data_IF_981804176270
#
_entry.id   IF_981804176270
#
_cell.length_a   1.000
_cell.length_b   1.000
_cell.length_c   1.000
_cell.angle_alpha   90.00
_cell.angle_beta   90.00
_cell.angle_gamma   90.00
#
_symmetry.space_group_name_H-M   'P 1'
#
loop_
_entity.id
_entity.type
_entity.pdbx_description
1 polymer ?
#
# COMPACT_ATOMS: atom_id res chain seq x y z
N UNK A 1 -6.06 47.78 11.25
CA UNK A 1 -6.48 46.42 9.65
C UNK A 1 -6.37 45.37 10.69
N UNK A 2 -7.85 45.11 10.69
CA UNK A 2 -7.46 43.24 10.95
C UNK A 2 -7.03 42.44 10.57
N UNK A 3 -6.81 41.31 10.53
CA UNK A 3 -5.93 40.12 10.12
C UNK A 3 -7.41 39.54 9.27
N UNK A 4 -6.42 38.81 8.24
CA UNK A 4 -7.81 37.77 7.47
C UNK A 4 -7.76 36.63 7.97
N UNK A 5 -8.87 35.53 8.68
CA UNK A 5 -9.27 34.37 9.28
C UNK A 5 -8.63 33.06 8.46
N UNK A 6 -7.49 32.33 8.73
CA UNK A 6 -6.59 30.75 8.15
C UNK A 6 -8.07 30.40 7.45
N UNK A 7 -7.63 30.01 6.50
CA UNK A 7 -8.64 29.02 5.66
C UNK A 7 -8.65 27.80 6.52
N UNK A 8 -10.28 27.39 6.33
CA UNK A 8 -11.03 26.23 7.07
C UNK A 8 -10.50 24.79 6.81
N UNK A 9 -9.65 24.44 6.46
CA UNK A 9 -8.69 23.27 5.99
C UNK A 9 -7.94 22.68 6.76
N UNK A 10 -6.90 24.26 7.71
CA UNK A 10 -5.57 23.80 8.69
C UNK A 10 -6.09 23.13 9.62
N UNK A 11 -6.67 22.32 10.02
CA UNK A 11 -6.92 21.56 10.96
C UNK A 11 -6.94 19.76 11.29
N UNK A 12 -5.56 19.58 11.32
CA UNK A 12 -5.43 17.83 11.96
C UNK A 12 -3.72 17.74 11.92
N UNK A 13 -3.44 18.28 13.18
CA UNK A 13 -2.16 18.37 13.52
C UNK A 13 -2.05 18.57 15.11
N UNK A 14 -2.58 18.05 16.11
CA UNK A 14 -2.78 18.10 17.30
C UNK A 14 -2.89 17.02 17.71
N UNK A 15 -2.02 16.22 18.74
CA UNK A 15 -1.88 14.98 19.56
C UNK A 15 -2.73 15.01 20.77
N UNK A 16 -4.04 14.91 20.72
CA UNK A 16 -4.95 14.81 22.03
C UNK A 16 -5.98 14.26 21.46
N UNK A 17 -6.25 13.34 22.23
CA UNK A 17 -7.35 12.05 22.32
C UNK A 17 -9.15 13.14 22.26
N UNK A 18 -9.17 13.32 21.28
CA UNK A 18 -10.87 14.01 20.99
C UNK A 18 -11.83 12.72 21.63
N UNK A 19 -12.04 13.58 23.02
CA UNK A 19 -13.15 13.16 23.59
C UNK A 19 -14.41 13.75 22.29
N UNK A 20 -15.64 13.23 21.74
CA UNK A 20 -16.18 14.36 21.11
C UNK A 20 -17.19 15.16 21.98
N UNK A 21 -16.89 16.80 21.33
CA UNK A 21 -17.47 17.40 21.93
C UNK A 21 -19.28 16.93 21.92
N UNK A 22 -20.83 16.72 22.40
CA UNK A 22 -21.74 17.24 21.94
C UNK A 22 -21.65 18.57 21.57
N UNK A 23 -22.84 18.58 20.23
CA UNK A 23 -22.67 19.55 19.84
C UNK A 23 -24.90 19.17 20.01
N UNK A 24 -25.35 20.72 20.19
CA UNK A 24 -26.64 20.65 19.79
C UNK A 24 -27.12 20.21 18.51
N UNK A 25 -28.32 19.54 18.63
CA UNK A 25 -28.51 19.33 17.11
C UNK A 25 -27.56 18.32 16.23
N UNK A 26 -26.74 17.59 16.93
CA UNK A 26 -26.66 15.96 16.71
C UNK A 26 -28.18 15.36 16.71
N UNK A 27 -28.64 14.83 15.57
CA UNK A 27 -28.85 13.30 15.89
C UNK A 27 -28.01 12.49 16.45
N UNK A 28 -27.79 12.52 17.60
CA UNK A 28 -27.62 11.40 18.35
C UNK A 28 -28.89 9.91 17.66
N UNK A 29 -27.96 9.03 16.74
CA UNK A 29 -28.37 8.11 15.88
C UNK A 29 -29.66 7.34 16.77
N UNK A 30 -30.43 6.91 17.00
CA UNK A 30 -31.28 6.30 17.78
C UNK A 30 -31.09 5.17 17.44
N UNK A 31 -29.97 4.47 18.44
CA UNK A 31 -29.71 3.20 18.71
C UNK A 31 -31.33 1.97 17.93
N UNK A 32 -32.27 2.48 18.44
CA UNK A 32 -33.38 1.63 18.25
C UNK A 32 -34.31 1.52 16.47
N UNK A 33 -33.72 3.27 16.09
CA UNK A 33 -34.24 3.11 14.46
C UNK A 33 -33.13 2.56 13.62
N UNK A 34 -31.84 2.34 14.40
CA UNK A 34 -30.56 1.62 13.80
C UNK A 34 -31.24 0.27 13.26
N UNK A 35 -31.80 -0.24 14.48
CA UNK A 35 -32.21 -1.56 14.72
C UNK A 35 -33.38 -2.02 13.94
N UNK A 36 -34.57 -1.61 13.49
CA UNK A 36 -35.64 -1.22 13.01
C UNK A 36 -35.49 -1.06 11.49
N UNK A 37 -34.24 -0.94 10.77
CA UNK A 37 -33.61 -0.78 9.44
C UNK A 37 -32.84 -1.02 9.02
N UNK A 38 -32.23 -2.23 9.75
CA UNK A 38 -31.16 -3.41 9.44
C UNK A 38 -31.49 -4.20 8.52
N UNK A 39 -32.86 -4.31 8.73
CA UNK A 39 -33.70 -5.74 7.76
C UNK A 39 -34.40 -5.07 6.47
N UNK A 40 -33.99 -3.95 6.58
CA UNK A 40 -34.71 -3.30 5.03
C UNK A 40 -33.70 -3.44 3.71
N UNK A 41 -33.90 -4.23 2.93
CA UNK A 41 -33.34 -4.18 1.42
C UNK A 41 -32.57 -3.22 0.90
N UNK A 42 -33.05 -1.79 1.43
CA UNK A 42 -32.89 -0.56 1.41
C UNK A 42 -32.07 0.25 1.53
N UNK A 43 -31.28 -0.20 2.13
CA UNK A 43 -30.79 0.56 3.80
C UNK A 43 -29.64 -0.63 4.20
N UNK A 44 -28.86 -1.04 2.94
CA UNK A 44 -27.74 -2.10 3.29
C UNK A 44 -26.27 -0.57 4.16
N UNK A 45 -26.43 -1.29 5.25
CA UNK A 45 -25.40 0.04 5.60
C UNK A 45 -24.14 -1.10 5.96
N UNK A 46 -22.69 -0.29 5.72
CA UNK A 46 -21.77 -0.59 5.54
C UNK A 46 -21.12 -1.09 6.95
N UNK A 47 -21.77 -0.79 8.02
CA UNK A 47 -21.13 -1.56 9.40
C UNK A 47 -22.85 -2.62 9.38
N UNK A 48 -22.39 -4.01 8.98
CA UNK A 48 -23.35 -4.95 9.63
C UNK A 48 -22.40 -5.31 11.16
N UNK A 49 -23.51 -4.47 11.96
CA UNK A 49 -23.41 -5.10 13.19
C UNK A 49 -24.69 -6.45 13.32
N UNK A 50 -23.42 -7.67 13.50
CA UNK A 50 -23.72 -9.14 13.73
C UNK A 50 -24.62 -8.69 15.00
N UNK A 51 -26.15 -8.23 15.68
CA UNK A 51 -25.92 -7.86 16.99
C UNK A 51 -27.14 -9.67 16.84
N UNK A 52 -26.28 -10.64 17.69
CA UNK A 52 -27.43 -11.62 18.10
C UNK A 52 -28.10 -11.51 19.25
N UNK A 53 -29.70 -11.48 19.08
CA UNK A 53 -30.96 -11.22 20.35
C UNK A 53 -30.34 -12.65 21.04
N UNK A 54 -29.33 -12.53 22.36
CA UNK A 54 -29.26 -13.30 23.52
C UNK A 54 -30.49 -12.72 24.46
N UNK A 55 -31.70 -13.53 24.84
CA UNK A 55 -32.41 -13.91 25.99
C UNK A 55 -31.74 -13.64 26.99
N UNK A 56 -31.53 -12.14 27.69
CA UNK A 56 -31.28 -12.05 29.22
C UNK A 56 -32.04 -12.72 29.74
N UNK A 57 -32.36 -13.45 30.98
CA UNK A 57 -32.88 -13.65 31.68
C UNK A 57 -32.76 -12.68 32.92
N UNK A 58 -33.72 -11.87 33.05
CA UNK A 58 -34.16 -10.89 33.88
C UNK A 58 -33.92 -11.56 35.87
N UNK A 59 -33.29 -10.79 36.43
CA UNK A 59 -33.21 -10.73 37.65
C UNK A 59 -32.18 -11.99 38.99
N UNK A 60 -31.03 -11.57 39.27
CA UNK A 60 -30.64 -11.96 40.31
C UNK A 60 -29.41 -11.81 40.34
N UNK A 61 -28.36 -11.62 41.72
CA UNK A 61 -27.15 -10.49 41.98
C UNK A 61 -25.81 -11.33 41.47
N UNK A 62 -25.75 -12.21 40.44
CA UNK A 62 -24.57 -12.90 40.18
C UNK A 62 -24.17 -12.65 38.70
N UNK A 63 -24.47 -11.52 38.12
CA UNK A 63 -23.42 -10.66 36.86
C UNK A 63 -22.12 -11.45 36.64
N UNK A 64 -21.45 -12.02 37.50
CA UNK A 64 -20.53 -12.95 37.29
C UNK A 64 -20.91 -14.26 36.32
N UNK A 65 -21.55 -14.83 36.71
CA UNK A 65 -22.01 -16.09 36.42
C UNK A 65 -22.87 -16.00 34.52
N UNK A 66 -23.48 -14.77 34.66
CA UNK A 66 -24.00 -14.46 33.55
C UNK A 66 -23.36 -14.07 32.51
N UNK A 67 -22.43 -13.14 33.01
CA UNK A 67 -20.74 -12.71 31.75
C UNK A 67 -20.16 -14.32 31.45
N UNK A 68 -19.88 -15.41 32.71
CA UNK A 68 -19.26 -16.06 32.02
C UNK A 68 -20.06 -17.29 31.08
N UNK A 69 -21.39 -17.40 31.40
CA UNK A 69 -22.59 -18.21 30.42
C UNK A 69 -22.76 -17.67 28.90
N UNK A 70 -22.75 -16.16 29.25
CA UNK A 70 -22.69 -15.47 27.83
C UNK A 70 -21.30 -15.57 26.93
N UNK A 71 -20.37 -15.42 27.75
CA UNK A 71 -19.05 -15.95 27.32
C UNK A 71 -18.62 -17.59 26.69
N UNK A 72 -19.68 -18.10 27.26
CA UNK A 72 -19.56 -19.89 26.63
C UNK A 72 -20.77 -20.11 25.78
N UNK A 73 -21.81 -18.98 25.61
CA UNK A 73 -22.51 -18.81 24.87
C UNK A 73 -22.23 -18.71 23.24
N UNK A 74 -21.09 -17.71 23.34
CA UNK A 74 -20.49 -17.21 22.12
C UNK A 74 -19.41 -17.74 21.42
N UNK A 75 -19.04 -18.57 22.67
CA UNK A 75 -17.72 -19.40 21.96
C UNK A 75 -17.89 -20.84 21.42
N UNK A 76 -19.42 -21.11 22.18
CA UNK A 76 -19.72 -22.52 21.25
C UNK A 76 -20.87 -21.87 19.81
N UNK A 77 -21.02 -20.66 19.64
CA UNK A 77 -21.83 -20.10 18.43
C UNK A 77 -20.74 -19.86 17.00
N UNK A 78 -19.34 -19.52 17.71
CA UNK A 78 -18.13 -19.62 16.50
C UNK A 78 -17.61 -20.85 16.48
N UNK A 79 -17.65 -21.90 17.56
CA UNK A 79 -17.20 -22.62 17.18
C UNK A 79 -18.09 -23.39 16.16
N UNK A 80 -19.32 -23.74 16.29
CA UNK A 80 -19.75 -23.83 15.70
C UNK A 80 -20.56 -23.11 13.59
N UNK A 81 -19.79 -21.97 13.57
CA UNK A 81 -19.97 -21.14 12.27
C UNK A 81 -18.67 -20.51 12.50
N UNK A 82 -18.01 -21.35 12.13
CA UNK A 82 -16.42 -20.87 12.49
C UNK A 82 -16.41 -19.66 11.31
N UNK A 83 -15.22 -18.78 11.29
CA UNK A 83 -15.26 -17.79 10.17
C UNK A 83 -14.87 -17.88 9.13
N UNK A 84 -15.58 -17.96 7.73
CA UNK A 84 -15.04 -18.10 6.42
C UNK A 84 -13.37 -18.04 6.90
N UNK A 85 -12.63 -19.30 6.29
CA UNK A 85 -11.22 -19.04 6.17
C UNK A 85 -11.12 -17.99 4.54
N UNK A 86 -11.23 -16.90 4.89
CA UNK A 86 -10.22 -16.01 3.87
C UNK A 86 -9.25 -17.08 3.58
N UNK A 87 -9.25 -17.51 2.94
CA UNK A 87 -7.73 -17.62 2.12
C UNK A 87 -6.85 -16.19 1.75
N UNK A 88 -6.64 -15.80 2.47
CA UNK A 88 -5.26 -14.68 2.51
C UNK A 88 -5.17 -15.14 1.01
N UNK A 89 -5.14 -14.44 0.17
CA UNK A 89 -4.56 -14.14 -1.24
C UNK A 89 -2.82 -13.28 -0.52
N UNK A 90 -2.47 -14.48 -0.27
CA UNK A 90 -0.65 -14.23 -0.35
C UNK A 90 -0.69 -13.82 -1.60
N UNK A 91 -0.53 -12.52 -1.83
CA UNK A 91 0.11 -12.54 -3.46
C UNK A 91 1.51 -12.99 -3.30
N UNK A 92 1.44 -13.63 -3.76
CA UNK A 92 2.75 -14.95 -4.39
C UNK A 92 3.24 -13.94 -4.51
N UNK A 93 4.91 -13.81 -3.53
CA UNK A 93 5.78 -12.51 -3.76
C UNK A 93 6.35 -12.86 -5.00
N UNK A 94 6.11 -12.11 -6.15
CA UNK A 94 6.59 -12.92 -7.36
C UNK A 94 7.87 -14.28 -7.50
N UNK A 95 7.33 -15.04 -7.81
CA UNK A 95 8.15 -16.62 -7.86
C UNK A 95 8.66 -16.49 -9.11
N UNK A 96 9.34 -15.15 -9.43
CA UNK A 96 10.30 -14.75 -10.58
C UNK A 96 11.16 -16.14 -10.77
N UNK A 97 10.98 -16.99 -11.34
CA UNK A 97 12.33 -17.80 -11.85
C UNK A 97 13.02 -16.89 -12.31
N UNK A 98 14.48 -16.24 -11.57
CA UNK A 98 14.92 -15.30 -12.29
C UNK A 98 16.33 -15.20 -11.66
N UNK A 99 16.26 -14.37 -10.55
CA UNK A 99 17.26 -13.92 -9.52
C UNK A 99 17.86 -14.61 -7.95
N UNK A 100 18.43 -15.65 -7.50
CA UNK A 100 18.60 -16.26 -6.22
C UNK A 100 19.49 -14.71 -5.23
N UNK A 101 19.81 -14.01 -5.76
CA UNK A 101 20.60 -12.97 -5.81
C UNK A 101 19.92 -11.78 -4.90
N UNK A 102 18.80 -11.54 -5.32
CA UNK A 102 17.92 -10.08 -5.56
C UNK A 102 17.49 -9.92 -4.09
N UNK A 103 17.66 -8.84 -3.54
CA UNK A 103 16.87 -8.51 -1.91
C UNK A 103 16.41 -6.80 -2.97
N UNK A 104 15.21 -7.02 -1.99
CA UNK A 104 14.22 -5.51 -1.90
C UNK A 104 14.37 -4.85 -0.86
N UNK A 105 15.26 -3.82 -0.67
CA UNK A 105 15.28 -2.65 0.00
C UNK A 105 13.94 -2.04 0.68
N UNK A 106 13.81 -1.22 1.74
CA UNK A 106 12.90 -0.67 1.79
C UNK A 106 13.55 1.14 2.82
N UNK A 107 13.60 2.08 2.33
CA UNK A 107 14.09 3.47 2.49
C UNK A 107 13.38 4.22 2.78
N UNK A 108 12.96 5.26 4.29
CA UNK A 108 11.97 5.90 4.25
C UNK A 108 12.09 7.19 3.92
N UNK A 109 11.75 8.00 3.23
CA UNK A 109 11.78 9.21 2.61
C UNK A 109 11.64 10.46 3.24
N UNK A 110 11.72 11.51 3.62
CA UNK A 110 11.86 12.78 4.38
C UNK A 110 11.49 14.02 3.52
N UNK A 111 10.49 13.77 2.93
CA UNK A 111 10.16 15.02 2.12
C UNK A 111 9.50 16.47 2.86
N UNK A 112 10.14 17.43 2.59
CA UNK A 112 9.17 18.67 3.02
C UNK A 112 7.29 19.00 2.62
N UNK A 113 6.61 19.75 2.72
CA UNK A 113 5.51 20.33 2.82
C UNK A 113 5.85 19.88 0.90
N UNK A 114 6.16 21.16 0.30
CA UNK A 114 5.75 21.03 -0.78
C UNK A 114 6.50 19.93 -1.47
N UNK A 115 7.71 19.28 -0.98
CA UNK A 115 8.32 17.59 -1.97
C UNK A 115 6.96 16.65 -1.67
N UNK A 116 6.40 17.13 -0.42
CA UNK A 116 5.14 15.94 -0.12
C UNK A 116 3.84 16.23 -1.13
N UNK A 117 3.46 17.54 -1.86
CA UNK A 117 2.61 17.94 -2.70
C UNK A 117 3.01 17.48 -4.05
N UNK A 118 4.21 17.76 -4.33
CA UNK A 118 4.85 16.97 -5.65
C UNK A 118 4.68 16.01 -6.03
N UNK A 119 5.03 14.86 -4.70
CA UNK A 119 4.72 13.52 -5.09
C UNK A 119 3.44 13.49 -4.97
N UNK A 120 2.48 13.64 -4.51
CA UNK A 120 1.25 13.87 -4.38
C UNK A 120 0.68 14.22 -5.61
N UNK A 121 0.95 15.13 -6.41
CA UNK A 121 0.50 15.57 -8.03
C UNK A 121 1.21 14.74 -8.90
N UNK A 122 2.29 14.08 -9.05
CA UNK A 122 2.92 12.55 -9.26
C UNK A 122 1.76 11.58 -9.38
N UNK A 123 1.83 10.74 -8.13
CA UNK A 123 0.26 10.11 -8.33
C UNK A 123 -0.71 10.29 -8.67
N UNK A 124 -0.86 11.61 -8.71
CA UNK A 124 -2.61 11.93 -9.17
C UNK A 124 -2.10 11.99 -10.99
N UNK A 125 -1.61 11.81 -11.35
CA UNK A 125 -0.59 12.06 -12.61
C UNK A 125 -0.99 10.41 -13.55
N UNK A 126 -0.13 9.92 -12.33
CA UNK A 126 0.28 8.20 -12.68
C UNK A 126 -1.25 7.44 -12.63
N UNK A 127 -1.90 7.90 -11.55
CA UNK A 127 -2.86 7.28 -11.52
C UNK A 127 -4.11 7.59 -12.72
N UNK A 128 -4.15 9.00 -13.40
CA UNK A 128 -4.80 9.30 -14.24
C UNK A 128 -4.10 8.58 -15.54
N UNK A 129 -3.35 8.17 -15.79
CA UNK A 129 -2.39 7.71 -16.96
C UNK A 129 -2.87 6.11 -16.53
N UNK A 130 -2.51 5.78 -15.99
CA UNK A 130 -3.15 4.23 -15.61
C UNK A 130 -4.82 4.28 -15.90
N UNK A 131 -5.79 5.19 -15.39
CA UNK A 131 -7.03 4.87 -15.75
C UNK A 131 -7.48 5.72 -17.25
N UNK A 132 -6.71 6.25 -17.93
CA UNK A 132 -6.97 6.22 -19.46
C UNK A 132 -6.17 4.92 -20.16
N UNK A 133 -5.32 4.18 -19.63
CA UNK A 133 -4.89 3.20 -20.19
C UNK A 133 -5.80 2.02 -20.42
N UNK A 134 -6.55 2.09 -18.89
CA UNK A 134 -7.72 0.59 -18.42
C UNK A 134 -8.87 1.36 -20.00
N UNK A 135 -9.12 2.75 -19.59
CA UNK A 135 -10.39 2.92 -20.41
C UNK A 135 -10.68 2.52 -21.92
N UNK A 136 -9.00 2.88 -22.66
CA UNK A 136 -8.54 2.28 -23.52
C UNK A 136 -8.78 1.03 -23.79
N UNK A 137 -7.94 0.02 -22.81
CA UNK A 137 -7.50 -1.57 -22.96
C UNK A 137 -9.30 -2.10 -22.57
N UNK A 138 -9.88 -1.62 -21.98
CA UNK A 138 -11.67 -2.23 -22.38
C UNK A 138 -12.44 -1.85 -23.24
N UNK A 139 -12.03 -0.49 -24.18
CA UNK A 139 -12.86 -0.51 -25.70
C UNK A 139 -11.74 -1.49 -26.51
N UNK A 140 -10.22 -1.57 -26.56
CA UNK A 140 -9.39 -2.51 -26.96
C UNK A 140 -8.55 -3.95 -26.13
N UNK A 141 -9.08 -4.53 -25.40
CA UNK A 141 -8.76 -5.69 -25.05
C UNK A 141 -7.62 -6.24 -25.71
N UNK A 142 -7.21 -6.14 -27.24
CA UNK A 142 -6.27 -7.49 -27.82
C UNK A 142 -4.99 -5.62 -28.23
N UNK A 143 -5.51 -4.85 -27.50
CA UNK A 143 -4.07 -3.72 -28.98
C UNK A 143 -3.01 -3.82 -27.49
N UNK A 144 -2.14 -3.80 -29.01
CA UNK A 144 -0.69 -3.64 -27.81
C UNK A 144 -0.23 -2.49 -26.85
N UNK A 145 1.23 -2.97 -26.21
CA UNK A 145 1.67 -1.90 -25.34
C UNK A 145 2.04 -0.95 -26.24
N UNK A 146 2.43 -0.97 -27.55
CA UNK A 146 2.74 0.22 -28.24
C UNK A 146 1.79 1.10 -28.85
N UNK A 147 0.65 0.56 -28.97
CA UNK A 147 -1.09 1.67 -29.11
C UNK A 147 -1.06 1.92 -28.12
N UNK A 148 -1.46 1.30 -26.85
CA UNK A 148 -1.86 1.64 -25.32
C UNK A 148 -0.88 3.00 -24.80
N UNK A 149 0.51 2.59 -25.23
CA UNK A 149 1.32 3.84 -25.03
C UNK A 149 1.21 5.26 -25.80
N UNK A 150 0.81 4.82 -27.41
CA UNK A 150 0.80 6.18 -28.40
C UNK A 150 -0.50 7.03 -27.67
N UNK A 151 -1.70 6.07 -26.93
CA UNK A 151 -2.82 6.74 -26.82
C UNK A 151 -2.71 7.40 -25.26
N UNK A 152 -1.84 7.04 -24.60
CA UNK A 152 -2.29 7.12 -22.87
C UNK A 152 -1.33 8.26 -22.56
N UNK A 153 0.58 7.84 -23.23
CA UNK A 153 1.25 8.83 -23.07
C UNK A 153 1.95 10.48 -23.97
N UNK A 154 1.96 9.46 -25.41
CA UNK A 154 2.38 10.51 -26.38
C UNK A 154 1.53 11.87 -26.08
N UNK A 155 2.30 12.88 -25.86
CA UNK A 155 1.39 14.23 -25.87
C UNK A 155 0.55 14.87 -26.99
N UNK A 156 0.61 14.31 -28.29
CA UNK A 156 -0.01 14.29 -29.47
C UNK A 156 -1.14 13.75 -28.97
N UNK A 157 -1.25 12.84 -28.52
CA UNK A 157 -2.66 11.88 -28.18
C UNK A 157 -3.63 12.49 -26.61
N UNK A 158 -3.00 13.20 -25.95
CA UNK A 158 -3.68 13.91 -25.10
C UNK A 158 -4.25 14.63 -24.90
N UNK A 159 -5.52 14.71 -24.31
CA UNK A 159 -6.35 15.98 -24.40
C UNK A 159 -5.31 17.12 -24.33
N UNK A 160 -6.26 18.37 -24.85
CA UNK A 160 -5.76 19.57 -24.71
C UNK A 160 -5.69 20.29 -23.19
N UNK A 161 -6.74 20.06 -22.73
CA UNK A 161 -6.99 20.37 -21.16
C UNK A 161 -5.67 19.54 -20.36
N UNK A 162 -5.78 18.28 -20.73
CA UNK A 162 -4.89 17.36 -19.58
C UNK A 162 -3.50 18.01 -20.13
N UNK A 163 -3.25 18.30 -21.18
CA UNK A 163 -1.45 17.98 -21.32
C UNK A 163 -0.67 19.07 -20.93
N UNK A 164 -0.92 20.05 -20.40
CA UNK A 164 -0.36 20.78 -19.23
C UNK A 164 0.29 20.46 -18.27
N UNK A 165 -0.82 19.62 -17.53
CA UNK A 165 -0.23 19.30 -16.17
C UNK A 165 -0.20 17.74 -15.93
N UNK A 166 -0.13 17.14 -16.99
CA UNK A 166 0.09 15.70 -16.86
C UNK A 166 1.25 15.48 -17.39
N UNK A 167 2.18 16.67 -18.54
CA UNK A 167 3.48 16.36 -18.80
C UNK A 167 4.89 17.33 -17.53
N UNK A 168 3.79 17.39 -16.98
CA UNK A 168 4.76 18.04 -15.64
C UNK A 168 5.53 16.78 -14.91
N UNK A 169 5.63 15.48 -15.10
CA UNK A 169 5.73 13.90 -14.56
C UNK A 169 6.40 13.00 -16.09
N UNK A 170 7.65 12.97 -15.90
CA UNK A 170 8.51 12.50 -16.66
C UNK A 170 7.59 11.57 -17.31
N UNK A 171 7.74 11.26 -18.72
CA UNK A 171 7.26 10.29 -19.72
C UNK A 171 7.49 8.66 -19.12
N UNK A 172 9.04 8.64 -18.61
CA UNK A 172 9.29 7.11 -18.26
C UNK A 172 8.61 6.88 -17.06
N UNK A 173 8.21 7.49 -15.94
CA UNK A 173 7.10 7.22 -15.06
C UNK A 173 5.36 7.45 -15.99
N UNK A 174 4.94 7.78 -16.86
CA UNK A 174 4.13 8.09 -17.66
C UNK A 174 3.87 6.60 -17.81
N UNK A 175 4.90 6.30 -18.86
CA UNK A 175 4.82 5.20 -19.56
C UNK A 175 5.17 3.75 -18.86
N UNK A 176 5.52 3.58 -17.14
CA UNK A 176 5.28 2.69 -16.83
C UNK A 176 4.14 2.33 -15.78
N UNK A 177 2.69 3.88 -15.69
CA UNK A 177 1.56 3.21 -15.28
C UNK A 177 0.78 3.08 -16.64
N UNK A 178 1.14 2.91 -17.54
CA UNK A 178 0.55 2.75 -19.05
C UNK A 178 0.98 0.95 -19.06
N UNK A 179 2.17 0.72 -18.83
CA UNK A 179 2.62 -0.65 -18.53
C UNK A 179 2.00 -1.75 -17.80
N UNK A 180 2.01 -1.20 -16.56
CA UNK A 180 1.19 -1.80 -15.67
C UNK A 180 -0.46 -2.09 -15.81
N UNK A 181 -0.76 -1.10 -16.57
CA UNK A 181 -2.29 -1.18 -17.04
C UNK A 181 -2.15 -2.53 -18.11
N UNK A 182 -1.54 -2.50 -18.89
CA UNK A 182 -1.42 -3.84 -19.91
C UNK A 182 -1.00 -4.80 -19.10
N UNK A 183 0.37 -4.91 -18.71
CA UNK A 183 0.61 -6.53 -18.24
C UNK A 183 -0.86 -6.92 -16.90
N UNK A 184 -1.60 -5.78 -16.59
CA UNK A 184 -2.40 -6.00 -15.92
C UNK A 184 -3.78 -6.92 -16.56
N UNK A 185 -3.81 -6.41 -17.91
CA UNK A 185 -5.01 -6.82 -18.61
C UNK A 185 -4.35 -8.32 -19.35
N UNK A 186 -3.23 -8.44 -19.74
CA UNK A 186 -2.57 -9.53 -20.26
C UNK A 186 -2.43 -10.75 -19.31
N UNK A 187 -1.96 -10.40 -18.28
CA UNK A 187 -2.04 -11.52 -17.12
C UNK A 187 -3.63 -12.13 -16.67
N UNK A 188 -4.43 -11.02 -16.70
CA UNK A 188 -5.84 -11.34 -16.64
C UNK A 188 -6.42 -11.91 -17.90
N UNK A 189 -6.17 -11.82 -18.80
CA UNK A 189 -6.34 -12.69 -20.30
C UNK A 189 -6.41 -13.89 -20.35
N UNK A 190 -4.82 -14.46 -19.80
CA UNK A 190 -4.05 -15.60 -19.24
C UNK A 190 -4.46 -16.02 -18.56
N UNK A 191 -5.21 -15.54 -17.19
CA UNK A 191 -5.80 -16.55 -16.11
C UNK A 191 -6.85 -16.65 -16.74
N UNK A 192 -7.91 -16.03 -17.37
CA UNK A 192 -9.38 -16.60 -18.36
C UNK A 192 -8.77 -17.50 -18.89
N UNK A 193 -8.21 -17.33 -19.93
CA UNK A 193 -7.34 -18.24 -21.10
C UNK A 193 -7.03 -19.96 -20.46
N UNK A 194 -6.23 -19.69 -18.97
CA UNK A 194 -5.27 -20.86 -18.51
C UNK A 194 -6.84 -21.58 -17.51
N UNK A 195 -8.39 -20.81 -17.65
CA UNK A 195 -9.64 -21.70 -16.67
C UNK A 195 -8.86 -21.02 -15.50
N UNK A 196 -8.10 -20.81 -14.95
CA UNK A 196 -7.82 -19.99 -13.44
C UNK A 196 -8.70 -19.46 -12.81
N UNK A 197 -9.69 -18.27 -13.69
CA UNK A 197 -10.51 -17.49 -13.35
C UNK A 197 -11.34 -18.03 -14.30
N UNK A 198 -12.91 -17.66 -14.11
CA UNK A 198 -14.18 -17.68 -14.95
C UNK A 198 -13.93 -16.27 -15.95
N UNK A 199 -13.89 -14.97 -15.61
CA UNK A 199 -13.68 -14.30 -16.44
C UNK A 199 -12.78 -13.05 -15.25
N UNK A 200 -12.55 -12.01 -16.46
CA UNK A 200 -11.53 -11.18 -15.68
C UNK A 200 -12.23 -9.80 -16.64
N UNK A 201 -12.12 -8.98 -15.10
CA UNK A 201 -12.75 -7.15 -15.42
C UNK A 201 -11.35 -6.26 -15.19
N UNK A 202 -10.85 -5.52 -16.20
CA UNK A 202 -9.60 -4.68 -16.17
C UNK A 202 -10.35 -3.40 -15.11
N UNK A 203 -10.06 -3.34 -13.48
CA UNK A 203 -10.57 -1.80 -12.83
C UNK A 203 -9.85 -0.69 -12.84
N UNK A 204 -10.37 0.12 -12.42
CA UNK A 204 -9.88 1.54 -12.52
C UNK A 204 -8.98 1.56 -11.45
N UNK A 205 -8.17 2.39 -11.07
CA UNK A 205 -7.40 2.93 -9.67
C UNK A 205 -8.10 3.61 -9.30
N UNK A 206 -8.91 4.07 -8.01
CA UNK A 206 -9.59 4.40 -7.05
C UNK A 206 -8.76 5.47 -6.31
N UNK A 207 -9.08 6.54 -5.86
CA UNK A 207 -8.31 7.80 -5.10
C UNK A 207 -8.23 7.40 -3.62
N UNK A 208 -7.25 6.59 -2.80
CA UNK A 208 -7.55 6.07 -1.89
C UNK A 208 -6.19 6.90 -0.84
N UNK A 209 -6.61 7.91 -0.36
CA UNK A 209 -5.75 8.89 0.48
C UNK A 209 -4.69 8.46 1.11
N UNK A 210 -4.32 6.76 1.51
CA UNK A 210 -3.59 6.70 2.12
C UNK A 210 -2.55 6.04 1.84
N UNK A 211 -2.44 5.65 0.42
CA UNK A 211 -1.97 4.75 -0.30
C UNK A 211 -1.88 5.43 -1.73
N UNK A 212 -0.66 5.46 -2.26
CA UNK A 212 -0.21 5.81 -3.73
C UNK A 212 0.97 5.37 -3.96
N UNK A 213 1.43 4.12 -4.91
CA UNK A 213 2.63 3.80 -5.51
C UNK A 213 3.22 4.27 -6.60
N UNK A 214 4.24 4.64 -7.21
CA UNK A 214 4.28 4.82 -8.77
C UNK A 214 5.68 4.03 -8.95
N UNK A 215 6.01 3.23 -9.96
CA UNK A 215 7.26 3.09 -10.54
C UNK A 215 8.02 3.83 -10.86
N UNK A 216 9.32 3.89 -10.71
CA UNK A 216 10.51 4.89 -10.98
C UNK A 216 11.39 3.63 -11.61
N UNK A 217 11.77 4.70 -12.91
CA UNK A 217 13.38 3.65 -13.42
C UNK A 217 14.41 4.19 -12.93
N UNK A 218 15.52 3.51 -12.84
CA UNK A 218 16.81 3.70 -12.59
C UNK A 218 17.27 4.96 -13.04
N UNK A 219 17.32 5.14 -14.22
CA UNK A 219 17.68 6.57 -15.11
C UNK A 219 16.69 7.48 -14.24
N UNK A 220 15.91 7.29 -14.25
CA UNK A 220 15.14 8.69 -13.09
C UNK A 220 15.27 9.10 -11.44
N UNK A 221 16.23 8.37 -10.72
CA UNK A 221 16.78 8.02 -10.17
C UNK A 221 18.17 8.62 -9.86
N UNK A 222 19.09 9.94 -9.96
CA UNK A 222 20.48 10.14 -10.15
C UNK A 222 20.97 11.16 -8.84
N UNK A 223 22.50 10.66 -8.47
CA UNK A 223 22.80 11.31 -7.44
C UNK A 223 22.08 11.14 -6.31
N UNK A 224 21.65 10.69 -5.86
CA UNK A 224 20.43 10.26 -4.81
C UNK A 224 19.46 11.06 -4.71
N UNK A 225 18.48 11.29 -5.79
CA UNK A 225 17.86 12.14 -5.91
C UNK A 225 16.48 11.35 -7.42
N UNK A 226 15.11 11.60 -6.85
CA UNK A 226 14.29 10.98 -7.85
C UNK A 226 14.24 12.58 -8.56
N UNK A 227 14.43 12.44 -10.21
CA UNK A 227 14.05 13.15 -10.98
C UNK A 227 12.48 13.50 -11.30
N UNK A 228 11.92 14.67 -10.85
CA UNK A 228 10.68 15.33 -11.73
C UNK A 228 10.77 16.64 -11.95
N UNK A 229 11.51 17.21 -13.17
CA UNK A 229 11.45 18.41 -13.42
C UNK A 229 10.50 18.83 -13.18
N UNK A 230 9.50 18.25 -13.99
CA UNK A 230 8.52 19.81 -14.47
C UNK A 230 7.79 19.76 -12.27
N UNK A 231 7.94 19.34 -11.85
CA UNK A 231 7.41 19.45 -10.12
C UNK A 231 8.74 19.98 -9.03
N UNK A 232 9.82 20.18 -9.79
CA UNK A 232 10.63 21.22 -9.04
C UNK A 232 11.42 19.74 -8.03
N UNK A 233 11.29 18.47 -8.47
CA UNK A 233 12.11 17.72 -7.73
C UNK A 233 13.20 17.06 -8.59
N UNK A 234 14.89 17.15 -8.10
CA UNK A 234 15.99 16.68 -8.72
C UNK A 234 16.84 17.48 -8.15
N UNK A 235 17.97 17.15 -8.95
CA UNK A 235 19.65 17.83 -8.80
C UNK A 235 19.51 19.16 -10.12
N UNK A 236 19.48 20.24 -9.59
CA UNK A 236 19.59 21.42 -10.48
C UNK A 236 19.08 22.84 -10.09
N UNK A 237 19.35 24.26 -10.51
CA UNK A 237 18.93 25.33 -10.21
C UNK A 237 17.70 25.32 -9.84
N UNK A 238 17.04 25.94 -8.80
CA UNK A 238 15.64 25.65 -8.41
C UNK A 238 14.97 24.63 -8.14
N UNK A 239 15.76 23.35 -8.09
CA UNK A 239 15.04 22.27 -8.03
C UNK A 239 15.56 21.57 -6.27
N UNK A 240 14.41 20.48 -5.73
CA UNK A 240 15.01 20.27 -4.14
C UNK A 240 14.76 18.78 -4.52
N UNK A 241 16.03 18.60 -3.65
CA UNK A 241 16.13 16.71 -3.20
C UNK A 241 15.15 16.59 -2.01
N UNK A 242 14.64 15.47 -1.83
CA UNK A 242 13.93 14.70 -0.93
C UNK A 242 15.11 14.33 0.14
N UNK A 243 14.80 14.32 1.49
CA UNK A 243 16.41 13.71 2.58
C UNK A 243 15.46 12.70 2.56
N UNK A 244 16.62 11.73 3.12
CA UNK A 244 16.36 10.87 3.50
C UNK A 244 17.57 10.18 4.47
N UNK A 245 17.29 9.39 5.17
CA UNK A 245 18.75 8.41 6.10
C UNK A 245 19.97 7.99 5.98
N UNK A 246 19.83 7.11 5.17
CA UNK A 246 20.92 6.82 4.40
C UNK A 246 20.99 6.89 2.50
N UNK A 247 22.50 7.35 2.60
CA UNK A 247 22.50 7.61 1.11
C UNK A 247 22.60 6.65 -0.23
N UNK A 248 21.47 6.20 -0.11
CA UNK A 248 21.17 5.49 -1.66
C UNK A 248 21.69 5.86 -3.02
N UNK A 249 22.79 5.86 -3.44
CA UNK A 249 23.37 6.86 -4.41
C UNK A 249 23.30 7.21 -6.15
N UNK A 250 22.47 5.51 -5.71
CA UNK A 250 22.05 4.90 -7.21
C UNK A 250 21.20 3.83 -7.29
N UNK A 251 20.21 3.48 -8.21
CA UNK A 251 18.84 2.33 -8.20
C UNK A 251 19.54 2.02 -9.79
N UNK A 252 19.80 0.34 -9.27
CA UNK A 252 20.47 -0.48 -10.49
C UNK A 252 19.61 -0.84 -11.34
N UNK A 253 18.05 -1.15 -11.20
CA UNK A 253 17.02 -2.51 -11.40
C UNK A 253 15.91 -1.42 -11.47
N UNK A 254 15.64 -1.32 -12.86
CA UNK A 254 14.34 -0.41 -13.35
C UNK A 254 12.76 -0.79 -12.42
N UNK A 255 12.87 -1.28 -11.63
CA UNK A 255 11.34 -2.00 -10.46
C UNK A 255 11.39 -0.74 -9.28
N UNK A 256 12.31 -0.08 -9.46
CA UNK A 256 12.35 0.95 -8.72
C UNK A 256 10.62 1.21 -7.60
N UNK A 257 9.95 1.26 -6.54
CA UNK A 257 8.76 1.67 -6.49
C UNK A 257 8.49 3.58 -5.21
N UNK A 258 8.04 4.27 -5.33
CA UNK A 258 7.91 5.13 -4.31
C UNK A 258 6.86 4.96 -4.05
N UNK A 259 6.42 4.65 -2.80
CA UNK A 259 5.24 4.28 -2.25
C UNK A 259 4.82 5.50 -0.85
N UNK A 260 3.45 5.76 -0.65
CA UNK A 260 2.72 6.49 0.53
C UNK A 260 2.32 5.06 1.65
N UNK A 261 2.78 5.60 2.75
CA UNK A 261 2.43 4.75 3.75
C UNK A 261 1.40 5.47 4.79
N UNK A 262 0.42 4.84 5.28
CA UNK A 262 0.20 6.14 6.64
C UNK A 262 0.73 7.82 6.53
N UNK A 263 0.74 8.55 5.52
CA UNK A 263 1.33 9.78 5.45
C UNK A 263 2.93 9.95 5.03
N UNK A 264 3.45 8.59 5.30
CA UNK A 264 4.78 8.49 5.32
C UNK A 264 5.11 8.30 3.86
N UNK A 265 6.29 8.41 3.29
CA UNK A 265 7.02 8.20 1.80
C UNK A 265 8.35 7.02 2.14
N UNK A 266 8.20 6.12 1.12
CA UNK A 266 9.18 5.12 0.79
C UNK A 266 9.54 4.94 -0.62
N UNK A 267 10.91 4.58 -0.40
CA UNK A 267 11.75 3.97 -2.05
C UNK A 267 11.62 2.06 -1.73
N UNK A 268 11.19 1.76 -2.51
CA UNK A 268 11.45 0.17 -2.66
C UNK A 268 12.28 0.11 -3.59
N UNK A 269 13.78 -0.62 -3.70
CA UNK A 269 14.18 -0.74 -4.72
C UNK A 269 14.80 -2.19 -4.55
N UNK A 270 15.51 -2.95 -6.03
CA UNK A 270 16.35 -4.12 -5.86
C UNK A 270 17.27 -4.03 -5.51
N UNK A 271 18.37 -4.53 -5.18
CA UNK A 271 19.63 -4.89 -4.54
C UNK A 271 20.18 -6.32 -5.45
N UNK A 272 21.27 -6.48 -5.83
CA UNK A 272 21.85 -7.49 -6.29
C UNK A 272 22.92 -7.84 -4.48
N UNK A 273 22.50 -8.87 -4.18
CA UNK A 273 23.32 -9.32 -2.86
C UNK A 273 23.77 -10.21 -3.24
N UNK A 274 25.53 -10.44 -2.80
CA UNK A 274 26.16 -11.76 -2.54
C UNK A 274 25.43 -12.89 -1.51
N UNK A 275 26.30 -14.36 -2.86
CA UNK A 275 25.44 -15.16 -1.79
C UNK A 275 25.77 -15.65 0.06
N UNK A 276 26.17 -14.77 0.49
CA UNK A 276 26.76 -15.05 1.84
C UNK A 276 25.78 -13.65 2.72
N UNK A 277 25.11 -12.98 1.85
CA UNK A 277 24.15 -12.47 2.68
C UNK A 277 22.43 -12.51 2.05
N UNK A 278 22.54 -13.32 1.56
CA UNK A 278 21.37 -14.32 1.58
C UNK A 278 20.89 -14.76 2.88
N UNK A 279 19.95 -13.77 3.26
CA UNK A 279 19.35 -14.06 5.05
C UNK A 279 18.64 -15.80 4.98
N UNK A 280 19.13 -16.59 5.69
CA UNK A 280 18.77 -17.97 6.51
C UNK A 280 17.55 -18.14 6.79
N UNK A 281 16.79 -18.55 5.76
CA UNK A 281 15.18 -18.74 6.14
C UNK A 281 14.68 -18.81 7.59
N UNK A 282 14.01 -17.30 7.98
CA UNK A 282 13.20 -17.25 9.22
C UNK A 282 12.71 -18.73 10.14
N UNK A 283 12.64 -19.45 9.48
CA UNK A 283 12.29 -20.93 10.00
C UNK A 283 13.37 -21.49 10.90
N UNK A 284 14.32 -21.19 10.35
CA UNK A 284 15.38 -21.88 11.57
C UNK A 284 15.39 -20.60 12.91
N UNK A 285 14.51 -21.41 13.83
CA UNK A 285 14.48 -20.28 14.80
C UNK A 285 16.37 -19.95 15.57
N UNK A 286 16.60 -19.24 16.44
CA UNK A 286 18.05 -18.97 17.00
C UNK A 286 18.24 -20.35 17.63
N UNK A 287 19.42 -20.41 16.59
CA UNK A 287 20.38 -21.62 16.91
C UNK A 287 21.49 -21.17 18.27
N UNK A 288 21.20 -21.20 19.09
CA UNK A 288 21.95 -20.92 20.36
C UNK A 288 22.89 -22.31 20.24
N UNK A 289 24.13 -21.52 19.97
CA UNK A 289 25.45 -22.06 20.08
C UNK A 289 25.43 -22.13 21.69
N UNK A 290 24.93 -23.30 21.94
CA UNK A 290 25.57 -23.69 23.81
C UNK A 290 27.56 -23.57 23.20
N UNK A 291 28.33 -23.09 23.75
CA UNK A 291 29.57 -22.21 24.37
C UNK A 291 29.73 -23.61 25.08
N UNK A 292 29.71 -24.85 25.27
CA UNK A 292 30.23 -26.04 25.82
C UNK A 292 32.03 -25.18 26.45
N UNK A 293 31.39 -24.51 27.70
CA UNK A 293 32.79 -24.06 28.27
C UNK A 293 34.07 -25.34 28.79
N UNK A 294 33.26 -26.78 28.62
CA UNK A 294 34.35 -27.67 28.92
C UNK A 294 35.43 -28.25 28.63
N UNK A 295 35.29 -27.38 27.00
CA UNK A 295 36.75 -27.63 26.23
C UNK A 295 38.34 -26.85 25.95
N UNK A 296 38.12 -26.40 27.38
CA UNK A 296 39.60 -25.46 27.50
C UNK A 296 40.16 -26.78 27.78
N UNK A 297 40.28 -27.65 28.24
CA UNK A 297 41.54 -28.46 29.04
C UNK A 297 42.07 -29.63 28.13
N UNK A 298 42.40 -28.94 26.46
CA UNK A 298 42.93 -30.07 25.96
C UNK A 298 43.81 -29.88 24.75
N UNK A 299 43.96 -28.58 24.77
CA UNK A 299 44.86 -27.05 23.74
C UNK A 299 46.31 -27.08 24.21
N UNK A 300 46.01 -27.10 25.86
CA UNK A 300 47.52 -26.85 26.26
C UNK A 300 48.63 -28.02 26.44
N UNK A 301 48.14 -29.20 26.03
CA UNK A 301 48.70 -30.13 26.67
C UNK A 301 49.82 -30.79 25.13
N UNK A 302 49.91 -30.05 24.01
CA UNK A 302 50.57 -30.30 22.82
C UNK A 302 51.41 -29.54 22.42
N UNK A 303 51.94 -29.13 23.33
CA UNK A 303 52.83 -27.72 23.08
C UNK A 303 54.16 -27.78 23.67
N UNK A 304 54.17 -28.94 25.11
CA UNK A 304 55.20 -28.53 25.57
C UNK A 304 55.52 -30.65 25.92
N UNK A 305 55.70 -30.88 25.02
CA UNK A 305 56.61 -32.43 24.64
C UNK A 305 57.33 -32.99 23.21
#
# INVERSE_FOLDING_TARGET
>A
MAAAPPAPWIGSVAGESVSWPGVDGSHVADWTAIRQNADHPEHRWWFNAKSTSLEIPERGDNTLELLRNLSDQLRDHLDANPAPVHHIHHHAPWSGQGNKNLKTRRLRLRPSTEQKEALRKAAGIIRWTYNRAVAYLREHPQATFHQVRQHSVNEEHLPEECRPWVTQVLYSIRQAAAKDAHIAQENGLQSVASGQIPDFHLEFRRKRAMFSSFKIRARDWRNGCLQISGLGLGTGPGKSRIGYGNRVVEVKHDDAIIKQENGRWFLLWTEDVGEEELAIPAALGPRMCAIDVSARAKADRAAHG
#
